data_IF_334056422145
#
_entry.id   IF_334056422145
#
_cell.length_a   1.000
_cell.length_b   1.000
_cell.length_c   1.000
_cell.angle_alpha   90.00
_cell.angle_beta   90.00
_cell.angle_gamma   90.00
#
_symmetry.space_group_name_H-M   'P 1'
#
loop_
_entity.id
_entity.type
_entity.pdbx_description
1 polymer ?
#
# COMPACT_ATOMS: atom_id res chain seq x y z
N UNK A 1 3.67 8.34 -0.09
CA UNK A 1 3.91 9.91 -0.53
C UNK A 1 3.82 10.19 -2.22
N UNK A 2 3.37 10.93 -2.93
CA UNK A 2 4.11 11.29 -4.49
C UNK A 2 5.56 11.49 -4.44
N UNK A 3 6.62 10.40 -5.15
CA UNK A 3 7.94 9.94 -4.87
C UNK A 3 8.68 11.58 -5.19
N UNK A 4 8.09 12.45 -6.16
CA UNK A 4 8.80 13.67 -7.06
C UNK A 4 8.59 14.79 -5.55
N UNK A 5 7.84 14.58 -4.76
CA UNK A 5 7.68 15.71 -3.43
C UNK A 5 8.53 15.14 -1.91
N UNK A 6 9.17 13.95 -2.54
CA UNK A 6 10.73 13.39 -1.53
C UNK A 6 11.01 15.30 -0.81
N UNK A 7 11.30 15.31 0.52
CA UNK A 7 12.30 16.42 0.46
C UNK A 7 11.27 17.79 0.72
N UNK A 8 10.17 17.77 0.17
CA UNK A 8 9.42 18.90 -0.43
C UNK A 8 7.99 18.77 0.37
N UNK A 9 7.19 19.85 0.72
CA UNK A 9 5.85 19.75 1.91
C UNK A 9 5.10 18.88 0.30
N UNK A 10 3.84 18.10 1.15
CA UNK A 10 3.43 17.43 0.40
C UNK A 10 2.31 17.25 1.44
N UNK A 11 0.85 17.54 0.74
CA UNK A 11 -0.44 16.76 1.32
C UNK A 11 -1.08 15.15 1.52
N UNK A 12 -0.35 14.26 0.74
CA UNK A 12 -1.07 13.49 1.10
C UNK A 12 0.22 12.01 1.01
N UNK A 13 -0.19 11.61 2.39
CA UNK A 13 0.78 10.36 2.45
C UNK A 13 -0.42 9.03 2.47
N UNK A 14 0.56 7.99 2.36
CA UNK A 14 -0.27 6.59 1.66
C UNK A 14 1.14 5.35 2.92
N UNK A 15 -0.28 4.64 4.20
CA UNK A 15 0.45 3.93 5.06
C UNK A 15 -0.41 2.26 4.64
N UNK A 16 1.02 1.60 5.15
CA UNK A 16 0.13 0.22 5.66
C UNK A 16 -0.13 0.40 7.33
N UNK A 17 -1.45 -0.85 7.48
CA UNK A 17 -1.50 -0.89 8.73
C UNK A 17 -0.58 -1.68 9.22
N UNK A 18 -0.39 -1.40 10.40
CA UNK A 18 0.77 -2.39 11.57
C UNK A 18 -0.42 -3.14 11.73
N UNK A 19 0.05 -4.57 11.99
CA UNK A 19 -0.94 -5.43 13.68
C UNK A 19 0.42 -5.35 14.55
N UNK A 20 0.30 -6.22 15.43
CA UNK A 20 1.09 -6.38 16.67
C UNK A 20 2.67 -5.90 16.02
N UNK A 21 2.95 -4.64 15.41
CA UNK A 21 4.72 -4.63 15.35
C UNK A 21 5.54 -5.14 16.02
N UNK A 22 5.49 -4.88 17.59
CA UNK A 22 6.44 -5.33 18.45
C UNK A 22 6.67 -6.63 18.20
N UNK A 23 5.92 -7.59 18.13
CA UNK A 23 5.85 -9.43 17.99
C UNK A 23 7.11 -9.57 16.76
N UNK A 24 6.95 -8.47 15.63
CA UNK A 24 8.06 -8.75 14.39
C UNK A 24 9.43 -8.81 14.70
N UNK A 25 9.74 -7.52 16.05
CA UNK A 25 10.65 -7.46 16.41
C UNK A 25 11.58 -8.78 17.83
N UNK A 26 10.40 -9.62 18.15
CA UNK A 26 11.10 -10.62 19.48
C UNK A 26 11.07 -12.19 18.58
N UNK A 27 11.04 -12.21 17.34
CA UNK A 27 11.25 -13.30 16.88
C UNK A 27 12.79 -13.68 16.44
N UNK A 28 13.14 -14.95 17.48
CA UNK A 28 14.11 -15.33 17.70
C UNK A 28 15.06 -15.33 16.10
N UNK A 29 14.46 -15.88 15.40
CA UNK A 29 14.94 -16.07 13.90
C UNK A 29 14.75 -14.86 12.66
N UNK A 30 14.48 -14.04 13.25
CA UNK A 30 14.61 -12.44 12.33
C UNK A 30 13.29 -12.68 11.54
N UNK A 31 12.32 -13.69 11.25
CA UNK A 31 11.59 -13.56 10.67
C UNK A 31 10.26 -13.36 11.12
N UNK A 32 9.37 -12.02 11.00
CA UNK A 32 7.94 -11.66 11.82
C UNK A 32 7.19 -12.24 11.39
N UNK A 33 5.77 -12.86 12.38
CA UNK A 33 4.72 -13.51 11.83
C UNK A 33 3.97 -12.59 10.83
N UNK A 34 3.12 -13.21 10.34
CA UNK A 34 2.48 -12.70 9.43
C UNK A 34 1.20 -11.67 10.42
N UNK A 35 1.00 -12.10 11.48
CA UNK A 35 0.06 -11.34 12.38
C UNK A 35 0.76 -9.77 12.77
N UNK A 36 1.80 -9.43 12.26
CA UNK A 36 2.47 -8.22 12.76
C UNK A 36 2.11 -7.08 11.19
N UNK A 37 1.29 -7.86 9.91
CA UNK A 37 0.86 -6.81 9.18
C UNK A 37 -0.79 -6.54 9.88
N UNK A 38 -1.40 -5.53 9.44
CA UNK A 38 -2.57 -5.26 9.10
C UNK A 38 -3.21 -5.46 7.77
N UNK A 39 -4.61 -5.20 7.71
CA UNK A 39 -5.46 -5.82 6.23
C UNK A 39 -6.02 -4.49 6.01
N UNK A 40 -5.28 -2.97 6.01
CA UNK A 40 -5.91 -1.95 5.55
C UNK A 40 -4.63 -1.00 5.34
N UNK A 41 -4.99 -0.25 4.06
CA UNK A 41 -4.18 0.66 3.91
C UNK A 41 -5.16 2.08 4.29
N UNK A 42 -4.22 3.17 4.48
CA UNK A 42 -4.16 4.52 4.94
C UNK A 42 -3.97 5.56 3.96
N UNK A 43 -5.09 6.43 3.38
CA UNK A 43 -4.32 7.72 3.01
C UNK A 43 -4.66 8.59 3.89
N UNK A 44 -3.59 9.80 4.21
CA UNK A 44 -3.28 10.75 5.37
C UNK A 44 -3.27 12.16 4.33
N UNK A 45 -4.98 12.83 4.35
CA UNK A 45 -4.55 14.20 4.24
C UNK A 45 -3.92 15.16 5.45
N UNK A 46 -2.70 15.18 5.08
CA UNK A 46 -1.54 16.46 6.43
C UNK A 46 -1.88 17.75 6.40
N UNK A 47 -3.03 18.25 5.05
CA UNK A 47 -3.06 19.81 5.49
C UNK A 47 -4.18 19.34 6.52
N UNK A 48 -5.24 18.70 6.05
CA UNK A 48 -6.73 18.47 6.84
C UNK A 48 -6.96 18.20 8.06
N UNK A 49 -5.53 16.89 8.26
CA UNK A 49 -5.77 16.34 9.44
C UNK A 49 -6.69 14.94 9.30
N UNK A 50 -6.90 14.28 8.46
CA UNK A 50 -8.13 13.62 7.96
C UNK A 50 -7.76 12.11 7.58
N UNK A 51 -8.24 11.48 8.27
CA UNK A 51 -7.61 10.04 7.48
C UNK A 51 -8.48 9.18 6.64
N UNK A 52 -8.56 8.47 5.47
CA UNK A 52 -9.03 7.52 4.76
C UNK A 52 -8.71 6.24 4.95
N UNK A 53 -9.26 5.05 5.40
CA UNK A 53 -8.88 3.61 5.89
C UNK A 53 -10.18 2.76 4.12
N UNK A 54 -9.04 2.10 3.77
CA UNK A 54 -9.35 0.76 2.66
C UNK A 54 -9.15 -0.36 3.46
N UNK A 55 -10.35 -1.17 4.08
CA UNK A 55 -9.91 -2.72 4.66
C UNK A 55 -9.86 -3.48 2.94
N UNK A 56 -9.17 -4.29 3.50
CA UNK A 56 -9.64 -5.55 3.05
C UNK A 56 -10.04 -7.26 3.84
N UNK A 57 -10.70 -7.81 3.13
CA UNK A 57 -11.08 -8.64 3.85
C UNK A 57 -10.44 -9.50 5.15
N UNK A 58 -11.21 -10.00 6.04
CA UNK A 58 -10.42 -10.41 7.20
C UNK A 58 -8.97 -11.66 6.86
N UNK A 59 -7.81 -11.41 7.82
CA UNK A 59 -6.40 -12.28 7.71
C UNK A 59 -6.23 -12.11 6.06
N UNK A 60 -6.25 -11.16 5.40
CA UNK A 60 -5.72 -10.63 4.28
C UNK A 60 -4.95 -9.67 4.25
N UNK A 61 -3.76 -9.58 5.24
CA UNK A 61 -2.19 -8.36 5.50
C UNK A 61 -1.78 -7.83 4.17
N UNK A 62 -2.07 -6.49 4.24
CA UNK A 62 -1.13 -6.11 2.51
C UNK A 62 0.41 -5.31 3.34
N UNK A 63 0.76 -5.24 2.03
CA UNK A 63 2.26 -5.00 2.03
C UNK A 63 1.99 -3.49 2.25
N UNK A 64 3.29 -2.68 1.92
CA UNK A 64 3.36 -1.17 1.82
C UNK A 64 2.43 -0.83 0.91
N UNK A 65 1.99 0.33 0.57
CA UNK A 65 1.15 1.55 -0.34
C UNK A 65 2.30 2.24 -1.04
N UNK A 66 2.29 1.81 -2.67
CA UNK A 66 3.06 2.46 -2.99
C UNK A 66 2.07 3.61 -4.10
N UNK A 67 2.47 4.42 -4.44
CA UNK A 67 1.79 5.65 -4.89
C UNK A 67 2.08 5.96 -6.41
N UNK A 68 1.77 6.01 -7.35
CA UNK A 68 1.83 5.77 -8.93
C UNK A 68 1.17 7.47 -9.11
N UNK A 69 1.66 8.42 -9.69
CA UNK A 69 1.00 9.16 -10.38
C UNK A 69 0.27 8.86 -11.71
N UNK A 70 -0.67 9.77 -12.14
CA UNK A 70 -1.54 8.97 -13.10
C UNK A 70 -0.67 9.78 -14.38
N UNK A 71 -0.79 9.75 -15.51
CA UNK A 71 -0.23 9.82 -16.90
C UNK A 71 -0.16 11.72 -16.87
N UNK A 72 0.92 12.39 -17.74
CA UNK A 72 0.80 13.68 -17.59
C UNK A 72 0.85 14.44 -16.21
N UNK A 73 0.85 13.93 -15.40
CA UNK A 73 1.18 14.41 -14.04
C UNK A 73 0.58 15.49 -13.91
N UNK A 74 -0.49 16.46 -14.57
CA UNK A 74 -0.84 17.25 -14.38
C UNK A 74 -1.90 18.03 -13.45
N UNK A 75 -2.88 17.12 -12.64
CA UNK A 75 -3.98 16.60 -11.99
C UNK A 75 -3.60 17.42 -10.48
N UNK A 76 -3.84 17.12 -9.86
CA UNK A 76 -3.88 16.93 -8.17
C UNK A 76 -2.81 16.20 -7.59
N UNK A 77 -2.49 16.59 -6.18
CA UNK A 77 -1.22 15.63 -5.63
C UNK A 77 -1.34 13.77 -5.94
N UNK A 78 -2.61 14.17 -5.24
CA UNK A 78 -3.06 12.58 -5.26
C UNK A 78 -3.89 12.38 -6.56
N UNK A 79 -3.95 12.64 -7.78
CA UNK A 79 -3.98 11.70 -8.79
C UNK A 79 -3.08 10.94 -9.43
N UNK A 80 -4.03 9.95 -9.94
CA UNK A 80 -3.09 8.50 -9.92
C UNK A 80 -3.69 7.14 -9.03
N UNK A 81 -2.62 6.43 -8.89
CA UNK A 81 -3.41 5.22 -8.23
C UNK A 81 -1.98 4.62 -6.72
N UNK A 82 -3.16 3.99 -6.28
CA UNK A 82 -1.94 3.31 -5.57
C UNK A 82 -2.06 1.36 -5.38
N UNK A 83 -0.70 1.38 -5.29
CA UNK A 83 -0.53 -0.39 -5.02
C UNK A 83 0.02 -1.21 -4.40
N UNK A 84 -0.71 -1.99 -3.68
CA UNK A 84 -0.16 -2.67 -2.62
C UNK A 84 -0.38 -4.64 -2.98
N UNK A 85 0.20 -5.36 -2.31
CA UNK A 85 0.35 -6.46 -2.16
C UNK A 85 -0.63 -6.99 -1.13
N UNK A 86 -1.60 -7.61 -1.77
CA UNK A 86 -2.72 -8.13 -0.54
C UNK A 86 -2.59 -9.93 -0.57
N UNK A 87 -2.30 -10.57 1.20
CA UNK A 87 -2.32 -12.03 1.05
C UNK A 87 -3.77 -12.42 1.05
N UNK A 88 -3.68 -13.33 -0.31
CA UNK A 88 -4.90 -14.21 -0.30
C UNK A 88 -5.14 -15.27 0.79
N UNK A 89 -5.54 -15.51 2.04
CA UNK A 89 -5.96 -16.58 2.45
C UNK A 89 -6.99 -17.69 1.65
N UNK A 90 -7.06 -17.51 0.72
CA UNK A 90 -8.39 -18.75 0.81
C UNK A 90 -7.22 -19.63 -0.65
N UNK A 91 -6.42 -18.78 -1.06
CA UNK A 91 -5.39 -19.36 -1.70
C UNK A 91 -3.76 -19.48 -1.59
N UNK A 92 -3.68 -18.89 -0.86
CA UNK A 92 -2.57 -18.82 0.34
C UNK A 92 -1.33 -18.49 -1.01
N UNK A 93 -1.97 -17.24 -1.82
CA UNK A 93 -0.88 -16.12 -2.69
C UNK A 93 -1.63 -15.15 -2.56
N UNK A 94 -0.75 -14.23 -3.15
CA UNK A 94 -0.64 -12.64 -2.97
C UNK A 94 -1.44 -12.37 -4.58
N UNK A 95 -2.20 -10.94 -4.30
CA UNK A 95 -2.73 -9.98 -5.59
C UNK A 95 -1.98 -8.81 -5.01
N UNK A 96 -1.71 -8.03 -6.30
CA UNK A 96 -1.60 -7.26 -6.51
C UNK A 96 -3.01 -6.10 -6.82
N UNK A 97 -2.87 -5.19 -5.54
CA UNK A 97 -4.31 -4.43 -5.79
C UNK A 97 -4.01 -3.08 -6.28
N UNK A 98 -5.06 -2.33 -6.91
CA UNK A 98 -4.70 -1.28 -8.01
C UNK A 98 -6.33 0.05 -6.83
N UNK A 99 -5.45 0.57 -6.52
CA UNK A 99 -6.91 1.59 -5.83
C UNK A 99 -6.83 3.04 -6.67
N UNK A 100 -7.93 3.57 -6.91
CA UNK A 100 -7.79 4.98 -7.07
C UNK A 100 -7.36 5.12 -5.99
N UNK A 101 -6.66 6.76 -6.14
CA UNK A 101 -6.44 7.45 -4.74
C UNK A 101 -6.98 8.26 -4.15
N UNK A 102 -7.77 9.29 -5.47
CA UNK A 102 -8.72 9.94 -4.72
C UNK A 102 -10.37 9.22 -4.50
N UNK A 103 -10.62 8.44 -5.12
CA UNK A 103 -11.91 7.42 -4.21
C UNK A 103 -11.14 5.89 -2.95
N UNK A 104 -10.43 6.19 -2.56
CA UNK A 104 -9.56 5.36 -1.54
C UNK A 104 -10.53 4.76 -1.09
N UNK A 105 -11.37 4.55 -0.51
CA UNK A 105 -12.52 3.77 0.29
C UNK A 105 -13.21 3.04 -0.87
N UNK A 106 -13.30 3.38 -2.16
CA UNK A 106 -14.13 2.28 -3.12
C UNK A 106 -13.59 1.15 -3.46
N UNK A 107 -13.82 0.00 -3.93
CA UNK A 107 -13.58 -0.84 -4.32
C UNK A 107 -12.17 -0.78 -5.34
N UNK A 108 -11.38 -1.64 -5.16
CA UNK A 108 -10.07 -1.60 -6.14
C UNK A 108 -10.47 -1.84 -7.51
N UNK A 109 -9.85 -0.78 -8.36
CA UNK A 109 -10.09 -0.48 -9.76
C UNK A 109 -9.46 -1.90 -10.41
N UNK A 110 -8.68 -2.93 -9.84
CA UNK A 110 -8.00 -3.88 -10.36
C UNK A 110 -7.40 -4.65 -9.49
N UNK A 111 -7.44 -5.75 -9.62
CA UNK A 111 -7.39 -7.03 -8.36
C UNK A 111 -6.05 -8.09 -9.47
N UNK A 112 -4.91 -8.08 -9.26
CA UNK A 112 -4.45 -9.60 -10.60
C UNK A 112 -3.74 -10.54 -9.20
N UNK A 113 -4.36 -11.15 -9.84
CA UNK A 113 -3.83 -12.62 -8.90
C UNK A 113 -2.34 -13.11 -9.48
N UNK A 114 -1.58 -13.56 -8.31
CA UNK A 114 -0.46 -14.13 -8.27
C UNK A 114 -0.39 -15.42 -7.97
N UNK A 115 0.28 -16.42 -8.80
CA UNK A 115 0.56 -17.71 -8.66
C UNK A 115 0.87 -17.94 -7.41
N UNK A 116 1.52 -16.93 -6.81
CA UNK A 116 2.38 -17.34 -5.20
C UNK A 116 2.11 -16.47 -4.36
N UNK A 117 2.86 -16.51 -2.85
CA UNK A 117 2.52 -15.82 -1.78
C UNK A 117 4.09 -14.52 -2.03
N UNK A 118 3.69 -13.20 -1.72
CA UNK A 118 4.97 -12.02 -1.63
C UNK A 118 5.02 -12.20 0.21
N UNK A 119 6.18 -11.92 0.15
CA UNK A 119 6.82 -12.24 1.29
C UNK A 119 6.47 -10.69 2.13
N UNK A 120 5.48 -10.83 2.98
CA UNK A 120 5.39 -8.99 4.29
C UNK A 120 6.65 -8.36 4.47
N UNK A 121 6.98 -7.09 4.01
CA UNK A 121 8.10 -6.66 5.10
C UNK A 121 8.91 -6.03 3.90
N UNK A 122 9.09 -6.25 2.47
CA UNK A 122 9.77 -5.59 2.00
C UNK A 122 9.37 -4.21 1.19
N UNK A 123 10.38 -3.59 0.65
CA UNK A 123 10.19 -2.46 0.45
C UNK A 123 9.98 -2.59 -1.31
N UNK A 124 9.05 -1.32 -1.98
CA UNK A 124 9.09 -1.26 -3.40
C UNK A 124 8.87 -0.16 -3.59
N UNK A 125 9.58 0.16 -5.27
CA UNK A 125 9.42 1.74 -5.59
C UNK A 125 8.43 1.56 -7.17
N UNK A 126 7.96 2.51 -7.48
CA UNK A 126 7.45 2.53 -9.16
C UNK A 126 8.25 3.41 -9.39
N UNK A 127 9.18 2.97 -10.99
CA UNK A 127 9.71 3.44 -12.22
C UNK A 127 9.06 3.76 -13.33
N UNK A 128 8.42 4.45 -13.92
CA UNK A 128 8.00 5.12 -15.07
C UNK A 128 8.77 4.29 -16.50
N UNK A 129 8.66 4.04 -17.24
CA UNK A 129 9.08 3.57 -18.35
C UNK A 129 10.92 4.53 -18.88
N UNK A 130 9.93 5.79 -18.94
CA UNK A 130 10.67 6.63 -19.77
C UNK A 130 12.07 7.31 -18.75
N UNK A 131 12.27 6.33 -17.62
CA UNK A 131 13.61 6.22 -16.63
C UNK A 131 14.44 5.38 -16.66
N UNK A 132 14.27 4.50 -17.49
CA UNK A 132 14.78 3.56 -17.77
C UNK A 132 15.99 3.36 -19.09
#
# INVERSE_FOLDING_TARGET
MREELVSRRHRYGYAATAGEMWRAYETLDGVPPDTSFGNALIKHDLLRGTSQVHHFPRNSPASEAVFVPARDNAGAEDDGYVLAYVHNPDRGAADLVVLAAQDFTAPPLARIHLPRPVPLGFHGSWVPEDHA
#
